data_IF_538899343185
#
_entry.id   IF_538899343185
#
_cell.length_a   1.000
_cell.length_b   1.000
_cell.length_c   1.000
_cell.angle_alpha   90.00
_cell.angle_beta   90.00
_cell.angle_gamma   90.00
#
_symmetry.space_group_name_H-M   'P 1'
#
loop_
_entity.id
_entity.type
_entity.pdbx_description
1 polymer ?
#
# COMPACT_ATOMS: atom_id res chain seq x y z
N UNK A 1 -7.67 -24.59 -10.55
CA UNK A 1 -6.94 -23.41 -10.26
C UNK A 1 -5.53 -23.45 -10.75
N UNK A 2 -4.61 -22.15 -10.61
CA UNK A 2 -3.41 -22.14 -10.93
C UNK A 2 -2.69 -22.55 -9.99
N UNK A 3 -1.49 -23.29 -10.25
CA UNK A 3 -0.44 -23.90 -9.12
C UNK A 3 0.15 -22.17 -8.73
N UNK A 4 0.20 -21.85 -7.12
CA UNK A 4 0.70 -20.40 -7.15
C UNK A 4 1.88 -21.10 -6.00
N UNK A 5 3.03 -20.28 -6.23
CA UNK A 5 4.01 -19.95 -5.37
C UNK A 5 4.47 -19.02 -4.90
N UNK A 6 4.67 -18.70 -3.97
CA UNK A 6 4.39 -17.40 -2.80
C UNK A 6 5.76 -17.42 -2.34
N UNK A 7 6.69 -16.52 -2.07
CA UNK A 7 8.05 -16.31 -2.05
C UNK A 7 7.87 -14.65 -0.67
N UNK A 8 8.38 -14.79 0.54
CA UNK A 8 8.32 -14.28 1.06
C UNK A 8 9.23 -14.36 2.39
N UNK A 9 9.66 -12.88 2.79
CA UNK A 9 11.14 -13.15 4.08
C UNK A 9 10.25 -14.15 5.03
N UNK A 10 10.94 -14.73 5.89
CA UNK A 10 10.71 -15.72 6.96
C UNK A 10 10.32 -14.85 8.29
N UNK A 11 10.88 -13.48 8.30
CA UNK A 11 10.39 -12.42 9.44
C UNK A 11 8.94 -11.83 9.22
N UNK A 12 8.33 -12.19 8.33
CA UNK A 12 6.88 -12.31 8.20
C UNK A 12 5.58 -12.62 8.76
N UNK A 13 4.73 -12.30 9.53
CA UNK A 13 3.51 -12.86 10.55
C UNK A 13 3.54 -14.40 9.95
N UNK A 14 3.31 -14.97 11.36
CA UNK A 14 2.95 -16.31 11.17
C UNK A 14 1.38 -16.57 10.60
N UNK A 15 0.63 -15.73 10.67
CA UNK A 15 -0.60 -15.72 10.57
C UNK A 15 -1.27 -15.91 8.58
N UNK A 16 0.14 -15.22 8.42
CA UNK A 16 0.19 -14.69 7.00
C UNK A 16 0.99 -16.42 6.40
N UNK A 17 1.92 -17.03 6.34
CA UNK A 17 2.41 -17.94 6.54
C UNK A 17 1.18 -18.94 5.97
N UNK A 18 0.16 -19.42 7.15
CA UNK A 18 -0.87 -20.36 7.67
C UNK A 18 -1.90 -20.20 6.91
N UNK A 19 -2.71 -18.84 6.54
CA UNK A 19 -3.22 -18.68 5.84
C UNK A 19 -3.30 -18.61 4.66
N UNK A 20 -1.84 -18.24 3.84
CA UNK A 20 -1.21 -18.97 2.32
C UNK A 20 -1.44 -20.65 2.30
N UNK A 21 -0.62 -21.17 3.13
CA UNK A 21 -0.85 -22.69 2.84
C UNK A 21 -1.71 -23.34 2.93
N UNK A 22 -2.78 -22.80 3.99
CA UNK A 22 -4.19 -23.21 4.01
C UNK A 22 -5.17 -23.30 2.59
N UNK A 23 -5.10 -22.06 1.98
CA UNK A 23 -5.29 -21.88 0.41
C UNK A 23 -4.53 -22.58 -0.61
N UNK A 24 -3.64 -23.42 0.04
CA UNK A 24 -2.74 -24.90 -1.06
C UNK A 24 -1.74 -23.94 -1.70
N UNK A 25 -0.95 -22.71 -1.13
CA UNK A 25 -0.12 -21.92 -1.92
C UNK A 25 1.06 -22.55 -1.26
N UNK A 26 2.44 -23.14 -2.67
CA UNK A 26 3.86 -23.27 -2.03
C UNK A 26 4.09 -22.06 -1.79
N UNK A 27 4.85 -22.36 -0.06
CA UNK A 27 5.63 -21.21 0.21
C UNK A 27 6.87 -21.17 0.59
N UNK A 28 7.96 -20.63 -0.23
CA UNK A 28 9.29 -19.91 -0.30
C UNK A 28 9.51 -18.97 1.05
N UNK A 29 9.96 -19.50 1.73
CA UNK A 29 10.52 -18.29 2.97
C UNK A 29 12.19 -17.72 2.77
N UNK A 30 12.40 -16.45 2.37
CA UNK A 30 13.67 -16.36 2.06
C UNK A 30 14.16 -15.99 3.57
N UNK A 31 15.66 -15.43 3.75
CA UNK A 31 16.54 -14.87 4.78
C UNK A 31 15.87 -13.87 5.15
N UNK A 32 15.88 -13.41 6.51
CA UNK A 32 15.11 -11.74 7.12
C UNK A 32 16.20 -10.58 6.73
N UNK A 33 17.32 -10.82 6.69
CA UNK A 33 18.69 -10.09 5.91
C UNK A 33 18.29 -9.82 4.53
N UNK A 34 17.09 -10.59 3.68
CA UNK A 34 17.60 -10.21 2.16
C UNK A 34 16.38 -9.69 2.05
N UNK A 35 15.43 -9.55 3.35
CA UNK A 35 13.76 -8.45 2.46
C UNK A 35 13.30 -8.67 1.96
N UNK A 36 12.47 -7.88 1.65
CA UNK A 36 11.68 -8.02 -0.09
C UNK A 36 12.28 -7.80 -1.28
N UNK A 37 13.75 -7.17 -1.59
CA UNK A 37 14.60 -6.74 -2.50
C UNK A 37 14.74 -8.32 -2.77
N UNK A 38 15.54 -9.10 -1.94
CA UNK A 38 15.56 -10.77 -2.12
C UNK A 38 14.89 -11.43 -2.60
N UNK A 39 13.50 -11.57 -2.17
CA UNK A 39 12.28 -12.33 -2.63
C UNK A 39 11.81 -11.70 -3.78
N UNK A 40 11.89 -10.64 -4.02
CA UNK A 40 11.93 -10.54 -5.74
C UNK A 40 13.03 -10.71 -6.51
N UNK A 41 13.93 -11.04 -5.96
CA UNK A 41 15.63 -11.13 -6.92
C UNK A 41 15.06 -12.65 -7.82
N UNK A 42 15.13 -13.29 -6.28
CA UNK A 42 14.49 -14.67 -6.45
C UNK A 42 13.06 -14.96 -7.09
N UNK A 43 12.41 -14.17 -6.94
CA UNK A 43 11.26 -14.55 -8.09
C UNK A 43 11.42 -14.26 -9.76
N UNK A 44 12.35 -13.17 -9.98
CA UNK A 44 12.50 -12.92 -11.12
C UNK A 44 13.73 -14.01 -11.43
N UNK A 45 14.62 -14.83 -11.21
CA UNK A 45 15.25 -15.70 -11.28
C UNK A 45 14.74 -16.99 -11.73
N UNK A 46 13.64 -17.00 -10.72
CA UNK A 46 12.79 -18.56 -11.24
C UNK A 46 12.18 -18.15 -12.68
N UNK A 47 11.32 -16.97 -12.95
CA UNK A 47 11.07 -16.66 -14.01
C UNK A 47 12.11 -17.02 -15.21
N UNK A 48 13.12 -16.68 -15.00
CA UNK A 48 14.76 -16.56 -16.06
C UNK A 48 14.61 -18.02 -16.34
N UNK A 49 14.46 -18.93 -14.91
CA UNK A 49 14.46 -20.40 -14.79
C UNK A 49 13.64 -21.08 -15.98
N UNK A 50 12.88 -20.44 -16.01
CA UNK A 50 11.62 -21.71 -16.58
C UNK A 50 10.16 -21.85 -15.73
N UNK A 51 10.61 -21.39 -14.57
CA UNK A 51 9.80 -21.89 -13.24
C UNK A 51 8.35 -21.64 -13.45
N UNK A 52 8.06 -20.63 -13.75
CA UNK A 52 6.47 -19.45 -13.11
C UNK A 52 6.63 -18.71 -14.25
N UNK A 53 5.54 -17.57 -13.53
CA UNK A 53 5.23 -16.26 -13.99
C UNK A 53 4.80 -15.41 -13.17
N UNK A 54 5.82 -14.32 -13.03
CA UNK A 54 5.09 -13.06 -12.13
C UNK A 54 4.07 -12.65 -12.71
N UNK A 55 3.04 -11.83 -11.98
CA UNK A 55 2.44 -10.58 -12.26
C UNK A 55 2.36 -9.51 -11.65
N UNK A 56 3.72 -9.50 -10.99
CA UNK A 56 4.28 -8.42 -11.07
C UNK A 56 3.56 -7.24 -10.39
N UNK A 57 2.52 -7.10 -8.90
CA UNK A 57 2.32 -6.24 -8.71
C UNK A 57 3.04 -4.61 -8.65
N UNK A 58 3.87 -4.39 -8.28
CA UNK A 58 5.03 -3.57 -8.74
C UNK A 58 5.25 -2.52 -10.14
N UNK A 59 4.93 -3.85 -11.49
CA UNK A 59 4.76 -2.84 -12.76
C UNK A 59 3.56 -3.23 -13.63
N UNK A 60 3.02 -3.80 -12.98
CA UNK A 60 1.50 -4.43 -13.77
C UNK A 60 0.77 -3.90 -13.54
N UNK A 61 0.20 -2.95 -14.58
CA UNK A 61 -0.86 -1.63 -15.18
C UNK A 61 -2.18 -2.11 -14.30
N UNK A 62 -2.75 -3.71 -14.15
CA UNK A 62 -3.99 -3.77 -13.90
C UNK A 62 -4.12 -3.35 -12.23
N UNK A 63 -2.95 -3.15 -11.70
CA UNK A 63 -2.96 -2.81 -10.35
C UNK A 63 -3.82 -1.27 -10.32
N UNK A 64 -2.97 -0.34 -10.57
CA UNK A 64 -3.49 0.73 -10.23
C UNK A 64 -5.03 0.96 -11.24
N UNK A 65 -5.02 0.50 -12.74
CA UNK A 65 -6.30 0.55 -13.32
C UNK A 65 -7.25 -0.15 -12.52
N UNK A 66 -7.75 -1.48 -11.20
CA UNK A 66 -8.54 -1.56 -11.06
C UNK A 66 -9.36 -0.59 -10.14
N UNK A 67 -8.05 0.15 -9.22
CA UNK A 67 -8.40 1.50 -8.52
C UNK A 67 -9.31 2.61 -9.19
N UNK A 68 -8.82 2.88 -10.64
CA UNK A 68 -9.32 3.95 -11.42
C UNK A 68 -10.83 3.55 -12.00
N UNK A 69 -10.78 2.23 -12.03
CA UNK A 69 -12.04 2.13 -12.44
C UNK A 69 -12.91 1.42 -11.62
N UNK A 70 -12.89 1.28 -9.90
CA UNK A 70 -13.99 0.82 -9.26
C UNK A 70 -13.61 1.63 -7.61
N UNK A 71 -12.27 1.70 -6.90
CA UNK A 71 -11.67 2.40 -5.87
C UNK A 71 -12.28 4.20 -6.01
N UNK A 72 -11.67 4.70 -7.29
CA UNK A 72 -11.83 6.29 -7.33
C UNK A 72 -13.60 6.57 -7.64
N UNK A 73 -14.35 5.83 -8.37
CA UNK A 73 -15.51 5.82 -8.76
C UNK A 73 -16.58 5.91 -6.88
N UNK A 74 -16.01 4.97 -6.69
CA UNK A 74 -16.59 4.55 -5.30
C UNK A 74 -16.48 5.74 -4.18
N UNK A 75 -14.82 6.21 -3.90
CA UNK A 75 -14.82 7.21 -3.37
C UNK A 75 -15.86 8.50 -3.75
N UNK A 76 -15.70 8.98 -4.56
CA UNK A 76 -16.15 9.91 -5.01
C UNK A 76 -17.87 10.07 -5.18
N UNK A 77 -18.19 8.77 -5.21
CA UNK A 77 -19.52 8.86 -5.16
C UNK A 77 -20.19 8.59 -3.55
N UNK A 78 -19.55 8.21 -2.50
CA UNK A 78 -19.51 7.83 -1.08
C UNK A 78 -19.33 9.72 -0.81
N UNK A 79 -18.85 10.32 -1.01
CA UNK A 79 -18.57 11.59 -1.02
C UNK A 79 -19.10 12.69 -1.26
N UNK A 80 -20.33 11.97 -2.33
CA UNK A 80 -20.90 13.12 -3.27
C UNK A 80 -20.10 13.78 -4.23
N UNK A 81 -18.71 13.93 -4.48
CA UNK A 81 -18.12 14.40 -5.12
C UNK A 81 -17.03 15.56 -4.26
N UNK A 82 -17.81 15.48 -3.38
CA UNK A 82 -17.25 16.95 -2.37
C UNK A 82 -15.53 16.16 -1.51
N UNK A 83 -15.38 15.50 -2.11
CA UNK A 83 -13.75 15.11 -1.09
C UNK A 83 -12.90 15.88 -1.69
N UNK A 84 -12.02 16.74 -0.70
CA UNK A 84 -10.99 17.15 -1.26
C UNK A 84 -9.30 16.78 -1.21
N UNK A 85 -9.50 16.26 0.14
CA UNK A 85 -8.29 15.33 0.04
C UNK A 85 -8.49 13.78 0.46
N UNK A 86 -7.23 13.21 -0.34
CA UNK A 86 -7.24 12.17 -1.04
C UNK A 86 -6.13 10.93 0.26
N UNK A 87 -6.34 10.78 0.91
CA UNK A 87 -4.88 10.14 1.61
C UNK A 87 -4.36 8.72 1.62
N UNK A 88 -3.42 8.50 1.52
CA UNK A 88 -3.28 7.15 0.95
C UNK A 88 -1.93 6.37 1.23
N UNK A 89 -1.85 5.34 2.39
CA UNK A 89 -0.65 4.56 2.67
C UNK A 89 -0.22 3.95 1.15
N UNK A 90 0.84 4.09 1.49
CA UNK A 90 2.28 3.60 -0.22
C UNK A 90 2.83 2.24 -0.16
N UNK A 91 2.10 1.55 -0.62
CA UNK A 91 2.80 0.03 -0.19
C UNK A 91 3.46 -0.04 -1.91
N UNK A 92 2.39 -0.94 -2.89
CA UNK A 92 2.75 -0.71 -4.69
C UNK A 92 2.68 0.35 -4.96
N UNK A 93 1.61 1.24 -4.36
CA UNK A 93 1.33 2.76 -5.33
C UNK A 93 0.16 2.40 -5.94
N UNK A 94 0.25 1.33 -6.52
CA UNK A 94 -1.11 1.05 -7.02
C UNK A 94 -2.45 1.71 -6.35
N UNK A 95 -2.71 1.80 -5.10
CA UNK A 95 -4.12 2.26 -5.04
C UNK A 95 -3.95 3.56 -5.03
N UNK A 96 -2.97 4.45 -4.65
CA UNK A 96 -2.57 6.41 -4.69
C UNK A 96 -2.65 6.64 -6.28
N UNK A 97 -2.55 5.84 -7.36
CA UNK A 97 -2.03 5.72 -8.52
C UNK A 97 -3.06 5.87 -9.33
N UNK A 98 -4.53 4.46 -8.96
CA UNK A 98 -5.40 4.81 -9.94
C UNK A 98 -6.33 5.59 -9.32
N UNK A 99 -6.20 5.63 -8.01
CA UNK A 99 -7.53 6.79 -7.52
C UNK A 99 -7.16 8.03 -7.61
N UNK A 100 -5.92 8.61 -7.42
CA UNK A 100 -5.71 9.81 -7.77
C UNK A 100 -5.97 10.11 -9.42
N UNK A 101 -5.76 9.30 -10.51
CA UNK A 101 -6.23 9.46 -11.81
C UNK A 101 -7.53 9.88 -11.91
N UNK A 102 -8.47 9.26 -11.65
CA UNK A 102 -9.57 9.26 -10.97
C UNK A 102 -10.10 10.37 -10.88
N UNK A 103 -10.07 10.22 -9.37
CA UNK A 103 -10.31 12.26 -8.64
C UNK A 103 -9.46 13.12 -9.56
N UNK A 104 -8.55 12.66 -9.66
CA UNK A 104 -8.37 14.28 -10.59
C UNK A 104 -9.00 14.58 -11.71
N UNK A 105 -9.51 13.57 -12.21
CA UNK A 105 -10.72 13.99 -13.80
C UNK A 105 -11.13 14.48 -13.26
N UNK A 106 -12.29 14.09 -12.07
CA UNK A 106 -13.52 14.14 -11.86
C UNK A 106 -13.08 16.09 -11.21
N UNK A 107 -12.19 16.27 -10.26
CA UNK A 107 -11.98 17.52 -9.62
C UNK A 107 -10.54 17.97 -9.51
N UNK A 108 -9.44 18.89 -10.18
CA UNK A 108 -7.97 18.93 -10.28
C UNK A 108 -7.66 19.53 -8.67
N UNK A 109 -8.92 20.25 -8.39
CA UNK A 109 -8.25 20.89 -7.04
C UNK A 109 -8.43 19.60 -5.91
N UNK A 110 -8.89 18.20 -5.84
CA UNK A 110 -8.60 17.15 -4.95
C UNK A 110 -6.91 17.02 -4.98
N UNK A 111 -6.78 17.20 -3.77
CA UNK A 111 -5.05 17.18 -3.06
C UNK A 111 -5.05 15.81 -2.84
N UNK A 112 -4.11 15.08 -3.40
CA UNK A 112 -3.16 13.68 -2.94
C UNK A 112 -2.38 13.32 -2.19
N UNK A 113 -2.45 12.95 -0.85
CA UNK A 113 -1.30 13.09 0.09
C UNK A 113 -0.88 11.49 0.04
N UNK A 114 0.22 11.25 -0.35
CA UNK A 114 0.55 10.00 0.02
C UNK A 114 1.23 9.71 1.87
N UNK A 115 1.29 8.60 2.43
CA UNK A 115 1.89 8.47 3.81
C UNK A 115 2.42 7.17 3.62
N UNK A 116 4.09 7.58 4.16
CA UNK A 116 5.21 6.66 4.27
C UNK A 116 5.84 6.61 5.58
N UNK A 117 6.44 5.67 5.70
CA UNK A 117 7.30 5.47 6.64
C UNK A 117 7.90 6.44 7.09
N UNK A 118 8.33 7.06 8.07
CA UNK A 118 9.31 7.83 8.26
C UNK A 118 10.60 7.29 8.71
N UNK A 119 11.63 7.33 8.67
CA UNK A 119 13.26 6.88 8.72
C UNK A 119 13.27 6.15 9.77
N UNK A 120 13.54 4.84 9.49
CA UNK A 120 13.78 3.82 10.72
C UNK A 120 12.87 3.52 11.52
N UNK A 121 10.97 3.81 10.59
CA UNK A 121 10.22 3.01 11.16
C UNK A 121 10.20 1.50 10.31
N UNK A 122 9.38 0.82 10.94
CA UNK A 122 9.07 -0.42 10.01
C UNK A 122 7.32 -0.36 10.34
N UNK A 123 7.16 -0.21 9.06
CA UNK A 123 4.83 -0.60 9.30
C UNK A 123 4.53 -1.26 8.30
N UNK A 124 3.99 -2.51 8.72
CA UNK A 124 4.14 -3.42 7.82
C UNK A 124 2.91 -2.99 6.80
N UNK A 125 3.19 -3.33 5.73
CA UNK A 125 2.31 -2.55 4.41
C UNK A 125 2.12 -1.58 3.81
N UNK A 126 3.32 -0.59 4.43
CA UNK A 126 3.36 0.61 3.64
C UNK A 126 5.50 0.43 3.72
N UNK A 127 5.70 1.20 2.25
CA UNK A 127 7.58 1.39 2.32
C UNK A 127 7.61 2.45 1.78
N UNK A 128 8.70 3.58 2.24
CA UNK A 128 10.10 3.97 1.94
C UNK A 128 10.46 3.41 1.02
N UNK A 129 10.69 3.09 -0.60
CA UNK A 129 11.10 2.36 -1.36
C UNK A 129 12.53 3.43 -1.88
N UNK A 130 14.02 2.14 -1.74
CA UNK A 130 14.94 2.95 -2.73
C UNK A 130 14.31 2.89 -4.07
N UNK A 131 15.30 3.92 -4.70
CA UNK A 131 14.81 4.50 -6.17
C UNK A 131 15.37 3.33 -7.00
N UNK A 132 16.27 2.47 -7.01
CA UNK A 132 16.76 0.93 -7.37
C UNK A 132 15.35 -0.13 -7.88
N UNK A 133 14.42 0.55 -6.59
CA UNK A 133 13.29 -0.55 -6.33
C UNK A 133 12.17 -0.20 -6.48
N UNK A 134 11.88 1.34 -6.56
CA UNK A 134 10.73 2.15 -7.25
C UNK A 134 9.62 1.26 -8.12
N UNK A 135 8.49 1.52 -7.46
CA UNK A 135 7.33 0.48 -8.36
C UNK A 135 7.52 1.43 -10.11
N UNK A 136 7.21 0.42 -10.44
CA UNK A 136 6.99 0.71 -12.47
C UNK A 136 5.90 1.90 -12.51
N UNK A 137 4.83 1.30 -11.76
CA UNK A 137 3.66 1.87 -11.87
C UNK A 137 3.14 3.20 -10.91
N UNK A 138 3.90 3.40 -10.48
CA UNK A 138 4.30 4.54 -9.33
C UNK A 138 4.24 6.03 -10.16
N UNK A 139 3.82 6.63 -9.84
CA UNK A 139 3.42 8.23 -10.84
C UNK A 139 3.26 9.69 -9.62
N UNK A 140 4.71 9.81 -8.96
CA UNK A 140 5.07 10.69 -8.63
C UNK A 140 4.53 12.18 -9.00
N UNK A 141 4.51 12.32 -10.11
CA UNK A 141 3.29 13.77 -10.25
C UNK A 141 2.20 13.74 -9.82
N UNK A 142 1.58 13.07 -9.02
CA UNK A 142 0.13 13.00 -9.00
C UNK A 142 -0.10 12.85 -7.68
N UNK A 143 1.20 12.98 -6.89
CA UNK A 143 1.17 13.09 -5.29
C UNK A 143 1.28 14.62 -4.84
N UNK A 144 0.55 15.50 -4.78
CA UNK A 144 0.67 16.92 -4.00
C UNK A 144 1.65 16.76 -2.66
N UNK A 145 1.15 15.84 -1.72
CA UNK A 145 2.15 16.29 -0.50
C UNK A 145 2.34 14.76 0.11
N UNK A 146 3.27 14.80 0.49
CA UNK A 146 4.33 13.25 1.64
C UNK A 146 3.84 13.61 2.70
N UNK A 147 3.20 12.32 3.68
CA UNK A 147 3.29 12.64 5.11
C UNK A 147 4.01 11.74 5.54
N UNK A 148 5.06 11.68 6.31
CA UNK A 148 5.61 10.83 7.14
C UNK A 148 5.17 10.16 8.50
N UNK A 149 4.84 8.89 8.38
CA UNK A 149 4.34 8.63 9.52
C UNK A 149 5.78 7.67 10.54
N UNK A 150 5.36 7.75 12.15
CA UNK A 150 6.49 7.01 12.48
C UNK A 150 5.73 5.69 12.73
N UNK A 151 6.86 4.42 13.29
CA UNK A 151 5.80 3.10 13.85
C UNK A 151 4.95 3.39 14.93
N UNK A 152 5.25 4.24 16.17
CA UNK A 152 4.39 4.42 16.73
C UNK A 152 3.23 5.00 16.98
N UNK A 153 2.90 6.12 16.10
CA UNK A 153 1.87 6.82 15.67
C UNK A 153 0.81 5.98 14.93
N UNK A 154 1.45 4.66 13.79
CA UNK A 154 0.42 4.08 13.06
C UNK A 154 0.50 2.72 14.44
N UNK A 155 0.52 2.34 15.40
CA UNK A 155 0.67 1.26 16.02
C UNK A 155 -1.03 1.83 17.08
N UNK A 156 -0.50 3.22 17.65
CA UNK A 156 -1.52 3.77 18.75
C UNK A 156 -2.59 4.31 18.18
N UNK A 157 -2.48 4.51 16.54
CA UNK A 157 -3.83 5.11 15.77
C UNK A 157 -4.70 3.55 15.70
N UNK A 158 -3.51 2.57 15.65
CA UNK A 158 -4.53 1.22 15.24
C UNK A 158 -5.22 0.66 16.89
N UNK A 159 -4.83 1.10 17.96
CA UNK A 159 -5.17 0.68 19.32
C UNK A 159 -6.43 1.76 19.14
N UNK A 160 -6.15 2.96 18.91
CA UNK A 160 -7.34 4.44 19.03
C UNK A 160 -8.68 3.64 18.11
N UNK A 161 -8.27 3.41 16.76
CA UNK A 161 -9.53 3.11 15.99
C UNK A 161 -10.28 1.92 16.81
N UNK A 162 -9.37 1.14 17.55
CA UNK A 162 -10.44 0.05 17.74
C UNK A 162 -11.15 0.21 18.92
N UNK A 163 -10.80 1.21 19.44
CA UNK A 163 -11.29 1.41 21.02
C UNK A 163 -12.31 2.18 21.06
N UNK A 164 -12.10 3.69 20.01
CA UNK A 164 -12.80 4.38 20.25
C UNK A 164 -14.33 4.68 18.94
N UNK A 165 -13.74 4.02 17.94
CA UNK A 165 -14.40 3.90 16.56
C UNK A 165 -15.11 2.50 16.43
N UNK A 166 -14.55 1.37 17.27
CA UNK A 166 -14.97 0.17 16.65
C UNK A 166 -14.51 -0.79 15.34
N UNK A 167 -13.39 0.15 14.89
CA UNK A 167 -12.69 -0.11 13.79
C UNK A 167 -11.46 -0.47 14.03
N UNK A 168 -11.35 -2.08 13.56
CA UNK A 168 -10.33 -3.36 13.45
C UNK A 168 -9.39 -3.30 12.31
N UNK A 169 -8.56 -2.27 12.39
CA UNK A 169 -7.47 -2.28 11.08
C UNK A 169 -6.06 -2.79 11.01
N UNK A 170 -5.58 -2.44 9.87
CA UNK A 170 -4.32 -3.27 9.85
C UNK A 170 -3.39 -1.43 10.45
N UNK A 171 -2.14 -1.62 10.63
CA UNK A 171 -1.26 -0.38 11.23
C UNK A 171 -1.35 0.57 10.22
N UNK A 172 -0.72 -0.10 8.59
CA UNK A 172 -0.57 0.83 7.50
C UNK A 172 -2.51 1.92 7.41
N UNK A 173 -3.58 0.85 7.75
CA UNK A 173 -4.18 1.46 7.49
C UNK A 173 -4.56 2.88 8.62
N UNK A 174 -3.94 2.30 9.72
CA UNK A 174 -4.25 3.54 10.87
C UNK A 174 -3.12 4.19 10.22
N UNK A 175 -1.76 4.15 10.01
CA UNK A 175 -0.99 5.31 9.49
C UNK A 175 -1.55 5.94 8.34
N UNK A 176 -2.30 5.89 7.60
CA UNK A 176 -2.74 7.00 6.12
C UNK A 176 -3.62 7.50 7.40
N UNK A 177 -4.81 6.70 8.30
CA UNK A 177 -5.80 7.86 9.23
C UNK A 177 -5.01 8.67 10.40
N UNK A 178 -3.96 8.17 10.94
CA UNK A 178 -3.10 9.29 11.50
C UNK A 178 -2.77 10.77 10.44
N UNK A 179 -2.22 9.97 9.65
CA UNK A 179 -1.82 11.13 8.30
C UNK A 179 -2.79 11.92 8.07
N UNK A 180 -3.83 11.63 7.55
CA UNK A 180 -5.43 12.37 7.43
C UNK A 180 -5.62 13.15 8.45
N UNK A 181 -5.46 12.79 10.06
CA UNK A 181 -5.84 13.62 11.04
C UNK A 181 -4.81 15.06 11.46
N UNK A 182 -3.34 14.74 10.91
CA UNK A 182 -2.50 15.49 10.91
C UNK A 182 -2.33 16.40 9.80
N UNK A 183 -3.20 16.17 8.40
CA UNK A 183 -3.37 16.96 7.63
C UNK A 183 -4.96 17.62 7.72
N UNK A 184 -5.71 17.16 8.51
CA UNK A 184 -7.38 18.15 9.03
C UNK A 184 -7.14 19.39 10.04
N UNK A 185 -5.75 19.50 11.10
CA UNK A 185 -5.39 19.38 12.16
C UNK A 185 -4.75 20.91 11.75
N UNK A 186 -4.41 20.82 10.26
CA UNK A 186 -3.87 21.97 9.72
C UNK A 186 -4.61 23.40 8.69
N UNK A 187 -5.71 22.34 7.87
CA UNK A 187 -6.64 22.78 7.66
C UNK A 187 -7.62 23.87 7.69
N UNK A 188 -7.95 24.47 7.41
CA UNK A 188 -9.28 25.30 8.29
C UNK A 188 -10.43 24.91 7.26
N UNK A 189 -11.25 23.97 7.26
CA UNK A 189 -12.52 23.99 6.78
C UNK A 189 -11.99 23.08 5.56
N UNK A 190 -11.20 21.08 5.50
CA UNK A 190 -11.32 20.57 5.11
C UNK A 190 -12.26 19.63 4.84
#
# INVERSE_FOLDING_TARGET
>A
GYRMVLIMPEDLSIERAQTMKAFGAELILTPKSGGMEYARDLADQMVRDGKGTVLDQFANGDNPRIHYETTGPEIWTDTQGQITHFVSAMGTTGTITGTSRYLKEQSPAVRIVGAQPQDGSRIPGIRKWPEAYLPKIYEPSRVDELILVSQADAEDMARRLAREEGLFCGISAAGACWAALQLARTQRNA
#
